data_IF_329564236513
#
_entry.id   IF_329564236513
#
_cell.length_a   1.000
_cell.length_b   1.000
_cell.length_c   1.000
_cell.angle_alpha   90.00
_cell.angle_beta   90.00
_cell.angle_gamma   90.00
#
_symmetry.space_group_name_H-M   'P 1'
#
loop_
_entity.id
_entity.type
_entity.pdbx_description
1 polymer ?
#
# COMPACT_ATOMS: atom_id res chain seq x y z
N UNK A 1 40.43 3.40 -22.68
CA UNK A 1 39.53 1.95 -22.82
C UNK A 1 40.02 1.34 -21.48
N UNK A 2 38.82 1.63 -20.88
CA UNK A 2 38.81 1.46 -19.33
C UNK A 2 37.79 0.68 -19.48
N UNK A 3 38.12 -1.08 -19.42
CA UNK A 3 37.20 -2.06 -18.70
C UNK A 3 36.33 -1.75 -17.64
N UNK A 4 35.10 -1.87 -17.42
CA UNK A 4 34.65 -1.62 -16.18
C UNK A 4 34.83 -3.34 -15.44
N UNK A 5 34.95 -3.46 -13.97
CA UNK A 5 35.37 -4.42 -13.12
C UNK A 5 34.16 -5.79 -13.90
N UNK A 6 34.13 -6.78 -13.89
CA UNK A 6 33.09 -8.05 -14.45
C UNK A 6 33.15 -8.21 -12.59
N UNK A 7 31.28 -7.85 -12.77
CA UNK A 7 30.75 -8.45 -11.55
C UNK A 7 30.88 -9.44 -10.75
N UNK A 8 31.66 -9.63 -9.81
CA UNK A 8 31.79 -10.99 -8.72
C UNK A 8 30.79 -11.92 -9.02
N UNK A 9 30.53 -12.80 -9.83
CA UNK A 9 30.14 -14.19 -9.17
C UNK A 9 30.12 -14.90 -7.97
N UNK A 10 29.23 -14.08 -6.55
CA UNK A 10 29.42 -14.98 -5.22
C UNK A 10 29.18 -16.82 -6.17
N UNK A 11 30.07 -17.62 -5.04
CA UNK A 11 29.79 -19.08 -4.95
C UNK A 11 28.90 -19.30 -4.64
N UNK A 12 28.10 -20.09 -5.35
CA UNK A 12 27.10 -20.94 -4.41
C UNK A 12 27.75 -21.31 -3.05
N UNK A 13 27.47 -20.68 -1.68
CA UNK A 13 27.55 -21.26 -0.08
C UNK A 13 28.39 -20.09 0.34
N UNK A 14 29.07 -19.37 0.33
CA UNK A 14 29.10 -18.18 1.12
C UNK A 14 28.25 -17.09 1.40
N UNK A 15 27.66 -17.50 3.14
CA UNK A 15 27.87 -16.45 4.12
C UNK A 15 27.58 -15.44 3.43
N UNK A 16 27.17 -14.29 3.38
CA UNK A 16 27.21 -13.11 3.12
C UNK A 16 27.71 -12.38 4.42
N UNK A 17 27.32 -12.77 5.32
CA UNK A 17 27.33 -12.01 6.85
C UNK A 17 26.47 -11.17 7.37
N UNK A 18 26.47 -9.95 8.66
CA UNK A 18 24.75 -9.66 8.89
C UNK A 18 25.32 -8.40 8.24
N UNK A 19 24.13 -8.27 7.95
CA UNK A 19 23.67 -7.08 7.29
C UNK A 19 24.21 -5.09 7.66
N UNK A 20 24.92 -4.79 6.85
CA UNK A 20 25.39 -3.38 7.67
C UNK A 20 24.36 -2.19 7.90
N UNK A 21 23.30 -2.32 7.39
CA UNK A 21 22.18 -1.66 7.58
C UNK A 21 21.54 -1.41 9.30
N UNK A 22 21.89 -2.66 9.84
CA UNK A 22 21.26 -1.86 11.17
C UNK A 22 22.23 -1.51 11.77
N UNK A 23 23.38 -0.91 11.27
CA UNK A 23 24.44 -0.25 12.12
C UNK A 23 24.04 0.93 12.07
N UNK A 24 23.52 1.28 10.75
CA UNK A 24 23.27 3.09 10.67
C UNK A 24 21.20 3.19 11.32
N UNK A 25 20.93 2.18 11.27
CA UNK A 25 19.38 2.14 11.71
C UNK A 25 19.00 0.54 12.46
N UNK A 26 19.05 0.29 13.69
CA UNK A 26 19.19 -0.50 14.49
C UNK A 26 17.77 -0.91 14.93
N UNK A 27 16.60 0.02 14.62
CA UNK A 27 15.09 0.41 14.60
C UNK A 27 14.35 -0.28 13.73
N UNK A 28 15.32 -0.30 12.01
CA UNK A 28 14.72 -1.09 11.12
C UNK A 28 14.22 -2.56 11.14
N UNK A 29 12.93 -2.85 10.43
CA UNK A 29 12.76 -4.00 11.24
C UNK A 29 12.09 -4.62 9.52
N UNK A 30 12.37 -6.16 9.31
CA UNK A 30 11.96 -7.21 8.06
C UNK A 30 11.32 -7.99 8.63
N UNK A 31 9.25 -7.80 8.56
CA UNK A 31 9.08 -9.39 9.37
C UNK A 31 8.50 -9.90 8.30
N UNK A 32 8.64 -11.39 8.13
CA UNK A 32 8.01 -12.47 6.94
C UNK A 32 6.49 -13.02 8.34
N UNK A 33 5.47 -12.70 7.53
CA UNK A 33 4.34 -13.70 8.00
C UNK A 33 3.98 -14.12 6.76
N UNK A 34 3.38 -15.58 7.53
CA UNK A 34 3.15 -16.76 6.43
C UNK A 34 1.76 -16.14 6.24
N UNK A 35 1.60 -16.54 4.91
CA UNK A 35 0.22 -15.93 4.30
C UNK A 35 -0.38 -17.41 4.00
N UNK A 36 -1.74 -18.07 4.86
CA UNK A 36 -2.29 -19.17 4.82
C UNK A 36 -3.25 -19.24 3.17
N UNK A 37 -3.35 -17.55 2.87
CA UNK A 37 -4.37 -17.46 1.82
C UNK A 37 -3.51 -17.99 0.56
N UNK A 38 -4.75 -18.72 -0.01
CA UNK A 38 -4.22 -18.50 -2.29
C UNK A 38 -3.44 -17.36 -2.79
N UNK A 39 -2.57 -17.29 -3.02
CA UNK A 39 -2.23 -15.83 -3.59
C UNK A 39 -1.70 -16.36 -5.29
N UNK A 40 -2.05 -15.38 -6.13
CA UNK A 40 -2.17 -15.76 -7.82
C UNK A 40 -1.97 -14.14 -8.15
N UNK A 41 -0.87 -14.32 -9.57
CA UNK A 41 -1.26 -13.37 -10.24
C UNK A 41 -0.83 -13.57 -11.28
N UNK A 42 -1.31 -12.59 -12.60
CA UNK A 42 -0.95 -13.04 -13.65
C UNK A 42 -0.69 -11.97 -15.00
N UNK A 43 0.27 -12.03 -15.69
CA UNK A 43 0.68 -11.30 -16.59
C UNK A 43 0.07 -11.57 -18.37
N UNK A 44 -0.37 -10.68 -18.54
CA UNK A 44 -0.23 -10.94 -20.63
C UNK A 44 -1.06 -12.32 -20.32
N UNK A 45 -2.00 -12.22 -19.64
CA UNK A 45 -3.37 -13.44 -19.51
C UNK A 45 -2.40 -15.04 -19.09
N UNK A 46 -1.38 -14.63 -18.98
CA UNK A 46 -1.05 -15.93 -18.45
C UNK A 46 -0.51 -15.88 -16.47
N UNK A 47 -1.10 -17.08 -15.83
CA UNK A 47 -0.25 -17.43 -14.84
C UNK A 47 1.24 -17.20 -13.94
N UNK A 48 1.23 -16.59 -13.71
CA UNK A 48 3.02 -16.02 -13.10
C UNK A 48 3.22 -17.01 -11.82
N UNK A 49 2.33 -17.21 -10.82
CA UNK A 49 2.17 -17.80 -10.07
C UNK A 49 0.88 -18.31 -9.68
N UNK A 50 0.20 -19.40 -8.23
CA UNK A 50 -0.77 -19.67 -8.28
C UNK A 50 -0.24 -20.71 -6.73
N UNK A 51 -0.22 -20.05 -5.72
CA UNK A 51 0.25 -20.33 -4.57
C UNK A 51 -0.77 -20.58 -3.59
N UNK A 52 0.27 -21.41 -2.11
CA UNK A 52 -0.42 -21.33 -0.54
C UNK A 52 0.23 -21.04 0.52
N UNK A 53 1.43 -20.79 0.15
CA UNK A 53 2.80 -20.10 0.68
C UNK A 53 3.55 -19.65 0.52
N UNK A 54 2.80 -18.29 0.32
CA UNK A 54 3.28 -16.96 0.34
C UNK A 54 4.16 -16.96 1.46
N UNK A 55 4.94 -15.58 1.76
CA UNK A 55 5.28 -15.07 2.70
C UNK A 55 4.35 -13.57 2.78
N UNK A 56 3.99 -12.73 3.39
CA UNK A 56 4.19 -11.02 3.35
C UNK A 56 5.27 -10.31 3.98
N UNK A 57 6.11 -9.95 3.06
CA UNK A 57 7.04 -9.19 4.06
C UNK A 57 6.67 -8.08 4.41
N UNK A 58 6.45 -7.47 5.70
CA UNK A 58 6.38 -5.96 6.95
C UNK A 58 7.69 -5.45 6.58
N UNK A 59 8.09 -3.96 6.32
CA UNK A 59 9.11 -3.48 6.16
C UNK A 59 9.16 -2.32 6.53
N UNK A 60 9.77 -1.78 7.55
CA UNK A 60 9.67 -0.38 8.21
C UNK A 60 9.72 0.64 6.87
N UNK A 61 8.55 1.27 6.84
CA UNK A 61 8.61 2.38 6.19
C UNK A 61 8.14 2.15 4.55
N UNK A 62 7.85 1.01 4.37
CA UNK A 62 7.54 0.42 3.05
C UNK A 62 6.20 -0.28 3.12
N UNK A 63 5.72 -0.16 1.95
CA UNK A 63 4.47 -1.45 1.63
C UNK A 63 4.80 -2.86 1.69
N UNK A 64 3.34 -3.48 2.24
CA UNK A 64 3.67 -5.59 2.61
C UNK A 64 3.55 -5.41 1.08
N UNK A 65 4.83 -6.77 0.43
CA UNK A 65 4.79 -7.69 -0.08
C UNK A 65 4.85 -8.86 -0.22
N UNK A 66 4.22 -9.57 -1.03
CA UNK A 66 4.28 -10.94 -1.19
C UNK A 66 5.93 -11.16 -1.55
N UNK A 67 6.55 -12.34 -1.12
CA UNK A 67 7.79 -12.98 -1.27
C UNK A 67 6.86 -14.38 -1.86
N UNK A 68 7.59 -15.04 -2.92
CA UNK A 68 6.83 -16.11 -3.42
C UNK A 68 8.18 -16.89 -3.56
N UNK A 69 7.90 -18.68 -3.39
CA UNK A 69 9.13 -19.52 -3.42
C UNK A 69 9.47 -19.67 -5.17
N UNK A 70 10.96 -19.58 -5.28
CA UNK A 70 10.67 -19.73 -6.87
C UNK A 70 10.56 -20.92 -7.69
N UNK A 71 10.23 -22.16 -6.86
CA UNK A 71 9.64 -23.32 -7.78
C UNK A 71 7.77 -23.23 -8.20
N UNK A 72 7.45 -22.26 -7.21
CA UNK A 72 5.87 -21.89 -7.40
C UNK A 72 5.76 -21.24 -8.32
N UNK A 73 6.49 -20.43 -9.26
CA UNK A 73 6.87 -19.52 -10.26
C UNK A 73 7.03 -19.89 -11.55
N UNK A 74 5.97 -19.05 -12.51
CA UNK A 74 6.41 -19.84 -13.92
C UNK A 74 7.69 -19.22 -14.67
N UNK A 75 8.77 -19.48 -14.50
CA UNK A 75 10.13 -18.76 -14.37
C UNK A 75 10.38 -18.73 -16.14
N UNK A 76 9.39 -19.41 -16.68
CA UNK A 76 9.66 -19.52 -18.62
C UNK A 76 9.13 -17.99 -19.05
N UNK A 77 8.42 -17.66 -18.03
CA UNK A 77 8.11 -15.82 -17.90
C UNK A 77 8.87 -15.09 -17.70
N UNK A 78 10.06 -15.25 -17.13
CA UNK A 78 11.53 -14.71 -16.73
C UNK A 78 12.86 -14.60 -17.43
N UNK A 79 13.10 -12.99 -17.77
CA UNK A 79 14.00 -13.81 -18.53
C UNK A 79 15.41 -13.14 -17.48
N UNK A 80 16.50 -13.32 -16.75
CA UNK A 80 17.36 -12.56 -15.82
C UNK A 80 17.99 -11.47 -16.87
N UNK A 81 18.32 -10.78 -16.22
CA UNK A 81 18.58 -9.42 -16.69
C UNK A 81 20.35 -9.25 -15.74
N UNK A 82 21.10 -7.78 -16.61
CA UNK A 82 22.18 -7.51 -16.00
C UNK A 82 21.58 -6.55 -14.98
N UNK A 83 20.55 -6.20 -14.80
CA UNK A 83 20.35 -5.40 -14.05
C UNK A 83 20.47 -5.76 -12.53
N UNK A 84 21.11 -5.15 -11.31
CA UNK A 84 21.48 -5.09 -9.99
C UNK A 84 21.27 -4.18 -9.15
N UNK A 85 20.96 -4.46 -7.92
CA UNK A 85 20.90 -2.96 -6.98
C UNK A 85 21.67 -3.72 -5.38
N UNK A 86 22.00 -2.83 -4.78
CA UNK A 86 22.24 -3.40 -3.67
C UNK A 86 21.23 -2.63 -2.30
N UNK A 87 20.73 -3.21 -1.93
CA UNK A 87 19.96 -3.08 -0.36
C UNK A 87 20.89 -3.07 1.01
N UNK A 88 21.24 -2.22 1.63
CA UNK A 88 22.09 -2.30 2.74
C UNK A 88 21.47 -3.18 4.22
N UNK A 89 20.27 -3.85 3.60
CA UNK A 89 19.30 -4.60 4.94
C UNK A 89 19.44 -6.31 4.20
N UNK A 90 19.49 -5.93 2.83
CA UNK A 90 18.99 -7.27 2.34
C UNK A 90 19.98 -7.79 1.56
N UNK A 91 20.99 -7.22 0.85
CA UNK A 91 22.37 -7.53 -0.24
C UNK A 91 21.87 -7.51 -1.89
N UNK A 92 22.39 -8.11 -2.40
CA UNK A 92 22.51 -7.77 -3.92
C UNK A 92 21.30 -8.62 -4.68
N UNK A 93 20.70 -7.43 -5.41
CA UNK A 93 19.44 -7.72 -5.79
C UNK A 93 19.46 -8.58 -7.60
N UNK A 94 18.66 -9.60 -7.49
CA UNK A 94 18.87 -10.02 -9.06
C UNK A 94 17.26 -9.34 -9.78
N UNK A 95 17.34 -9.00 -10.78
CA UNK A 95 15.93 -8.85 -11.75
C UNK A 95 16.22 -9.19 -12.86
N UNK A 96 14.77 -9.52 -13.11
CA UNK A 96 14.23 -10.42 -14.33
C UNK A 96 12.87 -10.06 -14.81
N UNK A 97 13.13 -9.83 -16.48
CA UNK A 97 12.20 -9.06 -17.05
C UNK A 97 11.25 -10.06 -17.08
N UNK A 98 9.79 -9.85 -17.21
CA UNK A 98 8.64 -10.65 -17.52
C UNK A 98 8.17 -10.35 -18.85
N UNK A 99 8.54 -11.35 -19.98
CA UNK A 99 7.81 -11.62 -21.34
C UNK A 99 6.81 -12.63 -21.30
N UNK A 100 5.74 -12.34 -22.31
CA UNK A 100 4.48 -13.42 -22.70
C UNK A 100 3.48 -12.63 -23.81
N UNK A 101 3.28 -12.93 -24.83
CA UNK A 101 2.51 -12.76 -25.70
C UNK A 101 3.00 -11.71 -26.17
N UNK A 102 4.19 -11.45 -26.83
CA UNK A 102 4.52 -10.15 -27.26
C UNK A 102 4.36 -8.59 -26.42
N UNK A 103 4.31 -8.63 -25.03
CA UNK A 103 4.18 -7.61 -23.74
C UNK A 103 5.31 -8.27 -23.26
N UNK A 104 5.98 -7.28 -22.86
CA UNK A 104 7.10 -7.16 -21.65
C UNK A 104 6.90 -6.29 -20.56
N UNK A 105 7.23 -6.57 -19.20
CA UNK A 105 7.60 -5.78 -18.42
C UNK A 105 8.80 -5.62 -17.70
N UNK A 106 9.48 -4.76 -17.68
CA UNK A 106 11.48 -4.67 -17.74
C UNK A 106 11.13 -4.79 -16.39
N UNK A 107 12.07 -5.63 -16.03
CA UNK A 107 12.69 -5.50 -14.34
C UNK A 107 11.55 -5.54 -13.23
N UNK A 108 10.33 -6.29 -13.65
CA UNK A 108 9.27 -6.63 -13.03
C UNK A 108 9.75 -7.38 -11.47
N UNK A 109 10.21 -8.26 -11.75
CA UNK A 109 10.56 -9.31 -10.93
C UNK A 109 12.03 -8.95 -10.29
N UNK A 110 12.12 -9.69 -8.82
CA UNK A 110 13.47 -9.51 -8.24
C UNK A 110 13.56 -10.42 -7.39
N UNK A 111 14.99 -11.00 -6.83
CA UNK A 111 14.85 -12.01 -6.04
C UNK A 111 16.83 -11.40 -5.32
N UNK A 112 16.70 -12.02 -4.27
CA UNK A 112 18.27 -11.98 -3.72
C UNK A 112 18.48 -13.75 -3.38
N UNK A 113 19.40 -13.48 -4.23
CA UNK A 113 20.11 -15.03 -4.52
C UNK A 113 21.15 -14.79 -3.60
N UNK A 114 21.90 -14.43 -2.53
CA UNK A 114 22.67 -14.29 -1.46
C UNK A 114 22.35 -13.36 -0.61
N UNK A 115 21.43 -13.44 0.09
CA UNK A 115 21.09 -12.15 1.01
C UNK A 115 21.90 -12.19 2.46
N UNK A 116 21.92 -11.07 3.21
CA UNK A 116 22.41 -10.98 4.12
C UNK A 116 21.51 -12.14 5.30
N UNK A 117 22.59 -12.33 6.01
CA UNK A 117 22.16 -13.08 7.57
C UNK A 117 20.72 -12.94 7.72
N UNK A 118 19.86 -12.01 7.99
CA UNK A 118 18.82 -11.55 8.48
C UNK A 118 17.53 -11.37 7.60
N UNK A 119 17.99 -11.73 6.34
CA UNK A 119 17.00 -12.13 4.96
C UNK A 119 17.40 -13.22 4.29
N UNK A 120 18.26 -14.02 5.16
CA UNK A 120 18.38 -15.43 4.38
C UNK A 120 17.27 -16.27 3.96
N UNK A 121 15.98 -15.94 4.58
CA UNK A 121 14.36 -16.76 4.95
C UNK A 121 13.75 -16.66 3.74
N UNK A 122 14.42 -15.31 2.95
CA UNK A 122 13.78 -15.39 1.56
C UNK A 122 15.35 -15.54 0.63
N UNK A 123 16.33 -15.94 0.58
CA UNK A 123 17.55 -16.61 -0.29
C UNK A 123 16.73 -17.29 -1.70
N UNK A 124 16.35 -16.80 -2.69
CA UNK A 124 16.15 -17.03 -4.14
C UNK A 124 14.65 -16.95 -4.33
N UNK A 125 14.17 -16.68 -3.53
CA UNK A 125 12.36 -16.24 -3.58
C UNK A 125 12.13 -15.06 -4.17
N UNK A 126 11.00 -14.91 -4.95
CA UNK A 126 10.81 -13.79 -5.88
C UNK A 126 9.56 -12.55 -4.90
N UNK A 127 9.93 -11.60 -5.29
CA UNK A 127 9.09 -10.41 -5.43
C UNK A 127 8.67 -10.11 -6.29
N UNK A 128 7.70 -9.01 -6.81
CA UNK A 128 7.67 -8.48 -7.90
C UNK A 128 7.08 -6.71 -7.93
N UNK A 129 7.20 -5.86 -8.88
CA UNK A 129 6.47 -4.54 -8.79
C UNK A 129 4.98 -4.67 -9.29
N UNK A 130 4.15 -4.38 -8.22
CA UNK A 130 2.78 -4.52 -8.39
C UNK A 130 2.12 -3.93 -9.28
N UNK A 131 2.50 -3.23 -10.12
CA UNK A 131 1.77 -2.63 -10.69
C UNK A 131 2.57 -2.62 -12.29
N UNK A 132 3.54 -3.54 -12.30
CA UNK A 132 3.88 -4.11 -13.44
C UNK A 132 3.12 -5.35 -13.98
N UNK A 133 2.15 -5.99 -13.06
CA UNK A 133 1.44 -7.73 -13.40
C UNK A 133 0.11 -6.93 -13.37
N UNK A 134 -0.64 -7.81 -14.40
CA UNK A 134 -2.37 -7.06 -14.52
C UNK A 134 -3.04 -7.54 -13.59
N UNK A 135 -2.60 -8.53 -12.64
CA UNK A 135 -4.35 -8.83 -11.81
C UNK A 135 -3.99 -9.89 -10.93
N UNK A 136 -3.97 -9.47 -9.42
CA UNK A 136 -3.58 -9.83 -8.28
C UNK A 136 -4.79 -10.28 -7.58
N UNK A 137 -4.83 -11.55 -6.71
CA UNK A 137 -6.07 -12.02 -5.64
C UNK A 137 -5.33 -12.76 -4.60
N UNK A 138 -6.14 -12.13 -3.82
CA UNK A 138 -6.04 -13.16 -1.97
C UNK A 138 -7.45 -14.31 -2.30
N UNK A 139 -7.06 -15.69 -2.32
CA UNK A 139 -8.00 -16.28 -2.70
C UNK A 139 -8.95 -16.23 -3.92
N UNK A 140 -9.89 -16.20 -3.84
CA UNK A 140 -10.93 -15.51 -5.08
C UNK A 140 -11.01 -14.07 -5.56
N UNK A 141 -10.98 -13.17 -4.58
CA UNK A 141 -11.15 -11.65 -4.06
C UNK A 141 -9.70 -11.45 -5.24
N UNK A 142 -10.35 -10.10 -6.35
CA UNK A 142 -9.02 -9.10 -6.45
C UNK A 142 -8.68 -8.07 -5.65
N UNK A 143 -7.72 -8.60 -5.84
CA UNK A 143 -6.54 -7.16 -4.72
C UNK A 143 -5.98 -6.18 -5.44
N UNK A 144 -5.58 -4.84 -5.00
CA UNK A 144 -5.59 -3.68 -6.03
C UNK A 144 -4.74 -2.70 -5.19
N UNK A 145 -3.34 -2.05 -5.91
CA UNK A 145 -2.35 -1.18 -5.46
C UNK A 145 -1.10 -1.61 -5.01
N UNK A 146 -1.24 -2.69 -3.70
CA UNK A 146 -0.01 -3.82 -3.35
C UNK A 146 -1.17 -4.62 -2.38
N UNK A 147 -0.01 -5.57 -1.61
CA UNK A 147 -0.37 -6.54 -0.54
C UNK A 147 -0.85 -5.82 0.55
N UNK A 148 -2.14 -6.58 1.58
CA UNK A 148 -2.27 -6.09 2.47
C UNK A 148 -1.21 -6.34 3.41
N UNK A 149 -0.89 -5.77 4.45
CA UNK A 149 -0.46 -5.63 5.52
C UNK A 149 -1.24 -6.65 6.64
N UNK A 150 -0.67 -7.83 7.42
CA UNK A 150 -2.05 -8.32 8.17
C UNK A 150 -1.82 -7.93 9.27
N UNK A 151 -0.63 -6.48 9.90
CA UNK A 151 -1.26 -5.59 10.99
C UNK A 151 -1.95 -4.43 10.74
N UNK A 152 -2.05 -4.27 9.89
CA UNK A 152 -2.84 -3.59 9.72
C UNK A 152 -4.18 -3.47 9.89
N UNK A 153 -4.88 -2.90 10.91
CA UNK A 153 -6.35 -3.26 11.60
C UNK A 153 -7.35 -1.69 11.23
N UNK A 154 -8.17 -1.97 10.65
CA UNK A 154 -9.21 -0.48 10.62
C UNK A 154 -10.30 -1.04 11.64
N UNK A 155 -10.27 0.12 12.46
CA UNK A 155 -11.36 0.16 13.39
C UNK A 155 -12.46 1.15 13.09
N UNK A 156 -13.55 1.07 12.98
CA UNK A 156 -15.21 2.10 12.72
C UNK A 156 -15.89 1.58 13.63
N UNK A 157 -16.08 2.46 14.55
CA UNK A 157 -17.32 2.92 15.60
C UNK A 157 -18.46 4.34 15.47
N UNK A 158 -19.08 3.87 15.60
CA UNK A 158 -20.37 4.91 15.61
C UNK A 158 -20.38 5.60 16.78
N UNK A 159 -20.31 7.19 16.98
CA UNK A 159 -19.63 8.02 17.93
C UNK A 159 -20.94 9.31 18.13
N UNK A 160 -21.46 9.55 18.84
CA UNK A 160 -22.88 10.70 19.00
C UNK A 160 -21.82 11.99 19.76
N UNK A 161 -20.79 11.99 19.82
CA UNK A 161 -19.31 12.84 20.18
C UNK A 161 -19.93 14.04 19.16
N UNK A 162 -20.55 15.66 19.62
CA UNK A 162 -20.08 16.38 18.87
C UNK A 162 -18.89 16.42 17.64
N UNK A 163 -18.76 16.44 16.29
CA UNK A 163 -18.03 17.01 15.82
C UNK A 163 -18.37 18.06 14.20
N UNK A 164 -17.54 19.04 14.56
CA UNK A 164 -17.51 19.93 13.55
C UNK A 164 -16.63 20.38 12.58
N UNK A 165 -16.96 20.29 11.33
CA UNK A 165 -15.59 21.05 10.60
C UNK A 165 -15.99 22.45 10.01
N UNK A 166 -14.69 23.35 10.15
CA UNK A 166 -14.93 24.79 10.21
C UNK A 166 -14.09 24.85 9.44
N UNK A 167 -14.28 25.40 7.73
CA UNK A 167 -13.54 26.62 7.02
C UNK A 167 -13.86 27.52 6.44
N UNK A 168 -12.75 28.33 6.08
CA UNK A 168 -12.63 29.59 6.06
C UNK A 168 -13.33 30.78 7.15
N UNK A 169 -13.61 30.22 8.49
CA UNK A 169 -14.50 30.97 9.49
C UNK A 169 -15.62 30.25 9.32
N UNK A 170 -16.50 29.93 8.55
CA UNK A 170 -17.61 28.66 8.19
C UNK A 170 -17.74 27.59 8.70
N UNK A 171 -18.72 27.06 9.58
CA UNK A 171 -19.18 25.77 9.69
C UNK A 171 -19.73 24.77 8.60
N UNK A 172 -18.42 24.15 8.00
CA UNK A 172 -19.05 22.93 6.77
C UNK A 172 -19.89 21.92 7.29
N UNK A 173 -19.65 21.42 7.78
CA UNK A 173 -20.02 20.60 8.67
C UNK A 173 -20.25 20.18 9.78
N UNK A 174 -21.61 19.87 10.38
CA UNK A 174 -22.01 19.55 12.21
C UNK A 174 -22.48 18.01 12.09
N UNK A 175 -22.42 17.28 13.04
CA UNK A 175 -23.08 15.99 13.41
C UNK A 175 -22.55 15.61 14.67
N UNK A 176 -23.33 14.66 15.13
CA UNK A 176 -23.46 13.49 16.09
C UNK A 176 -23.75 12.27 15.28
N UNK A 177 -23.63 12.07 14.45
CA UNK A 177 -23.63 10.47 13.87
C UNK A 177 -22.45 10.46 12.98
N UNK A 178 -21.42 10.32 13.64
CA UNK A 178 -20.02 10.29 13.21
C UNK A 178 -19.63 8.72 12.72
N UNK A 179 -18.83 8.48 11.94
CA UNK A 179 -18.09 7.52 12.09
C UNK A 179 -16.68 7.43 12.52
N UNK A 180 -16.13 6.82 13.58
CA UNK A 180 -14.56 7.00 13.87
C UNK A 180 -13.77 6.08 13.38
N UNK A 181 -12.64 6.34 12.46
CA UNK A 181 -12.48 5.37 11.74
C UNK A 181 -10.79 5.43 12.51
N UNK A 182 -10.04 4.11 13.17
CA UNK A 182 -9.11 4.32 13.64
C UNK A 182 -8.33 3.04 12.87
N UNK A 183 -7.38 3.41 12.51
CA UNK A 183 -6.01 2.76 11.51
C UNK A 183 -4.78 2.56 11.93
N UNK A 184 -4.03 1.60 11.92
CA UNK A 184 -3.05 0.90 12.82
C UNK A 184 -1.71 2.32 12.26
N UNK A 185 -1.60 2.90 13.00
CA UNK A 185 -0.24 3.78 12.62
C UNK A 185 -0.46 5.71 12.62
N UNK A 186 -1.92 5.40 12.26
CA UNK A 186 -2.62 6.55 11.35
C UNK A 186 -3.43 7.44 12.78
N UNK A 187 -3.87 8.92 12.10
CA UNK A 187 -4.50 9.70 13.10
C UNK A 187 -6.09 9.25 12.68
N UNK A 188 -6.65 9.41 13.73
CA UNK A 188 -7.84 9.00 13.85
C UNK A 188 -8.73 9.80 12.70
N UNK A 189 -10.09 9.48 11.87
CA UNK A 189 -10.62 9.94 10.86
C UNK A 189 -12.17 9.91 11.14
N UNK A 190 -12.61 10.78 11.15
CA UNK A 190 -14.07 11.73 11.59
C UNK A 190 -15.22 11.19 10.01
N UNK A 191 -15.67 10.55 9.55
CA UNK A 191 -16.83 9.96 8.47
C UNK A 191 -18.15 10.63 9.14
N UNK A 192 -18.04 11.88 8.37
CA UNK A 192 -19.85 12.42 8.71
C UNK A 192 -20.70 12.04 7.78
N UNK A 193 -22.18 12.18 8.16
CA UNK A 193 -22.58 11.51 7.16
C UNK A 193 -23.61 12.72 5.63
N UNK A 194 -23.63 12.37 4.39
CA UNK A 194 -23.46 13.13 3.76
C UNK A 194 -24.19 14.60 3.67
N UNK A 195 -25.64 13.99 4.69
CA UNK A 195 -26.72 14.94 4.74
C UNK A 195 -26.35 16.40 6.36
N UNK A 196 -25.32 16.00 6.79
CA UNK A 196 -24.81 16.47 8.04
C UNK A 196 -23.66 17.45 7.14
N UNK A 197 -23.45 17.92 6.27
CA UNK A 197 -22.32 18.50 5.22
C UNK A 197 -23.01 20.04 4.53
N UNK A 198 -22.94 20.75 4.56
CA UNK A 198 -23.34 22.25 3.95
C UNK A 198 -23.23 21.43 2.18
N UNK A 199 -24.74 21.37 1.73
CA UNK A 199 -24.67 20.89 0.29
C UNK A 199 -24.09 22.02 -0.53
N UNK A 200 -24.30 23.25 -0.19
CA UNK A 200 -23.81 24.42 -1.23
C UNK A 200 -22.26 24.59 -1.13
N UNK A 201 -21.66 24.25 -0.12
CA UNK A 201 -20.38 23.86 0.22
C UNK A 201 -19.43 23.11 -1.20
N UNK A 202 -20.41 22.07 -1.49
CA UNK A 202 -19.60 20.78 -2.02
C UNK A 202 -19.87 20.93 -3.56
N UNK A 203 -18.57 20.53 -4.65
CA UNK A 203 -18.51 20.88 -5.75
C UNK A 203 -17.60 19.09 -6.34
N UNK A 204 -17.92 18.78 -6.91
CA UNK A 204 -17.22 17.77 -8.01
C UNK A 204 -16.05 17.64 -7.91
N UNK A 205 -15.41 16.65 -7.90
CA UNK A 205 -13.81 16.25 -8.31
C UNK A 205 -13.80 15.27 -9.43
N UNK A 206 -12.87 15.51 -10.22
CA UNK A 206 -12.58 14.34 -10.83
C UNK A 206 -11.46 13.21 -10.46
N UNK A 207 -10.90 13.83 -9.14
CA UNK A 207 -9.68 13.04 -8.55
C UNK A 207 -10.45 11.49 -8.40
N UNK A 208 -9.44 10.41 -8.27
CA UNK A 208 -9.51 9.18 -7.65
C UNK A 208 -8.36 8.50 -7.03
N UNK A 209 -8.23 8.31 -6.00
CA UNK A 209 -7.51 7.82 -5.34
C UNK A 209 -7.77 6.37 -4.78
N UNK A 210 -6.70 5.23 -4.79
CA UNK A 210 -7.28 3.90 -4.55
C UNK A 210 -5.97 3.46 -3.17
N UNK A 211 -7.15 3.01 -2.60
CA UNK A 211 -6.19 2.04 -1.22
C UNK A 211 -6.84 0.75 -1.14
N UNK A 212 -5.33 -0.32 -0.69
CA UNK A 212 -6.22 -2.02 -0.84
C UNK A 212 -7.01 -2.28 0.58
N UNK A 213 -6.88 -1.19 1.35
CA UNK A 213 -8.10 -1.29 2.42
C UNK A 213 -8.91 -0.95 2.78
N UNK A 214 -9.40 0.14 1.79
CA UNK A 214 -10.98 1.15 1.40
C UNK A 214 -11.24 1.09 0.41
N UNK A 215 -10.92 1.00 -1.07
CA UNK A 215 -11.19 0.82 -1.78
C UNK A 215 -10.76 2.09 -2.79
N UNK A 216 -11.99 2.62 -3.60
CA UNK A 216 -11.63 3.80 -4.59
C UNK A 216 -12.08 5.09 -3.87
N UNK A 217 -11.52 5.73 -3.41
CA UNK A 217 -11.51 7.16 -2.85
C UNK A 217 -12.55 7.98 -3.81
N UNK A 218 -13.12 8.90 -3.72
CA UNK A 218 -13.77 10.01 -4.54
C UNK A 218 -13.33 11.28 -3.75
N UNK A 219 -13.53 12.90 -4.93
CA UNK A 219 -13.00 13.86 -3.65
C UNK A 219 -14.00 15.09 -4.24
N UNK A 220 -15.03 15.55 -3.58
CA UNK A 220 -15.10 17.15 -3.78
C UNK A 220 -14.15 18.25 -2.88
N UNK A 221 -14.23 19.18 -3.75
CA UNK A 221 -13.94 20.40 -3.59
C UNK A 221 -15.13 21.26 -2.64
N UNK A 222 -14.10 22.16 -1.76
CA UNK A 222 -15.31 23.14 -1.34
C UNK A 222 -15.02 24.67 -1.49
N UNK A 223 -16.17 25.05 -1.28
CA UNK A 223 -16.02 26.57 -1.05
C UNK A 223 -16.33 27.10 0.43
N UNK A 224 -15.67 27.98 0.84
CA UNK A 224 -15.23 28.56 1.88
C UNK A 224 -15.26 29.82 2.56
N UNK A 225 -15.64 30.78 2.51
CA UNK A 225 -14.99 32.25 2.89
C UNK A 225 -14.27 33.07 1.92
N UNK A 226 -15.45 32.81 0.68
CA UNK A 226 -14.87 32.94 -0.61
C UNK A 226 -13.71 32.43 -1.18
N UNK A 227 -13.23 31.06 -0.70
CA UNK A 227 -11.74 30.83 -1.50
C UNK A 227 -12.26 29.05 -1.60
N UNK A 228 -12.34 28.56 -2.78
CA UNK A 228 -12.43 27.51 -2.93
C UNK A 228 -10.83 26.31 -2.58
N UNK A 229 -11.09 25.41 -2.04
CA UNK A 229 -10.00 24.50 -1.49
C UNK A 229 -10.76 22.66 -1.98
N UNK A 230 -9.54 22.80 -3.47
CA UNK A 230 -9.68 21.55 -4.34
C UNK A 230 -9.01 20.06 -3.43
N UNK A 231 -10.12 19.48 -3.73
CA UNK A 231 -9.46 17.75 -2.92
C UNK A 231 -9.77 17.93 -1.67
N UNK A 232 -10.62 18.20 -1.32
CA UNK A 232 -10.39 19.02 0.21
C UNK A 232 -11.30 17.58 1.22
N UNK A 233 -12.13 17.20 0.49
CA UNK A 233 -13.07 16.01 1.07
C UNK A 233 -12.82 14.69 0.37
N UNK A 234 -12.59 13.75 0.88
CA UNK A 234 -13.13 12.32 0.24
C UNK A 234 -14.14 11.18 0.77
N UNK A 235 -14.08 10.60 -0.21
CA UNK A 235 -15.41 9.27 0.41
C UNK A 235 -14.97 7.82 -0.30
N UNK A 236 -15.73 7.09 0.24
CA UNK A 236 -15.89 5.76 -0.61
C UNK A 236 -17.13 5.38 -1.04
N UNK A 237 -17.29 5.36 -2.19
CA UNK A 237 -18.63 5.39 -2.92
C UNK A 237 -18.88 4.10 -2.94
N UNK A 238 -17.84 3.12 -3.13
CA UNK A 238 -18.30 1.80 -3.16
C UNK A 238 -16.91 0.99 -2.41
N UNK A 239 -16.59 1.82 -0.72
CA UNK A 239 -15.54 0.54 -0.21
C UNK A 239 -15.93 -1.00 -0.62
N UNK A 240 -14.68 -1.16 -0.23
CA UNK A 240 -14.24 -2.68 0.37
C UNK A 240 -15.37 -3.22 2.06
N UNK A 241 -15.74 -4.76 1.82
CA UNK A 241 -16.40 -4.75 2.38
C UNK A 241 -16.51 -4.99 4.14
N UNK A 242 -15.38 -4.53 4.22
CA UNK A 242 -14.76 -4.64 5.53
C UNK A 242 -14.81 -3.21 6.22
N UNK A 243 -14.78 -2.27 5.35
CA UNK A 243 -15.00 -0.73 5.76
C UNK A 243 -16.02 -0.34 5.20
N UNK A 244 -17.45 -1.09 4.69
CA UNK A 244 -18.89 -0.60 4.21
C UNK A 244 -19.06 0.30 5.06
N UNK A 245 -18.98 0.45 6.30
CA UNK A 245 -19.22 1.06 7.36
C UNK A 245 -19.14 2.92 7.14
N UNK A 246 -18.47 3.35 6.39
CA UNK A 246 -17.94 4.36 5.89
C UNK A 246 -18.53 4.74 4.34
N UNK A 247 -19.10 3.94 4.02
CA UNK A 247 -19.60 4.14 2.75
C UNK A 247 -20.21 5.27 2.54
N UNK A 248 -20.19 5.81 1.44
CA UNK A 248 -20.96 7.55 1.19
C UNK A 248 -20.53 8.18 2.34
N UNK A 249 -20.61 8.17 3.45
CA UNK A 249 -19.91 8.87 4.61
C UNK A 249 -18.52 10.20 4.30
N UNK A 250 -18.44 11.39 4.25
CA UNK A 250 -17.49 12.62 3.72
C UNK A 250 -16.44 12.53 5.10
N UNK A 251 -15.06 12.63 4.59
CA UNK A 251 -14.18 12.86 5.57
C UNK A 251 -13.31 13.86 4.85
N UNK A 252 -12.54 14.87 6.11
CA UNK A 252 -12.12 16.03 5.48
C UNK A 252 -10.39 15.74 6.18
N UNK A 253 -9.81 16.48 4.92
CA UNK A 253 -8.12 17.05 5.54
C UNK A 253 -7.97 17.68 6.15
N UNK A 254 -7.88 17.42 7.51
CA UNK A 254 -7.58 18.37 8.94
C UNK A 254 -6.67 19.60 8.47
N UNK A 255 -5.29 18.97 7.74
CA UNK A 255 -4.51 20.06 7.46
C UNK A 255 -4.94 21.21 6.12
N UNK A 256 -5.79 20.86 5.46
CA UNK A 256 -6.29 22.06 4.76
C UNK A 256 -7.50 22.40 4.83
N UNK A 257 -8.55 22.19 5.82
CA UNK A 257 -9.49 21.99 6.66
C UNK A 257 -8.84 23.54 7.61
N UNK A 258 -9.62 24.50 7.93
CA UNK A 258 -9.18 25.45 9.40
C UNK A 258 -9.29 24.33 10.20
N UNK A 259 -10.39 24.24 10.86
CA UNK A 259 -10.55 22.91 12.13
C UNK A 259 -11.07 21.85 12.22
N UNK A 260 -10.73 20.85 12.60
CA UNK A 260 -12.05 19.97 12.86
C UNK A 260 -12.06 19.94 14.46
N UNK A 261 -13.43 20.01 14.75
CA UNK A 261 -13.54 19.89 16.17
C UNK A 261 -14.41 18.52 16.38
N UNK A 262 -13.78 17.89 17.81
CA UNK A 262 -14.41 16.71 18.57
C UNK A 262 -15.13 17.06 19.64
N UNK A 263 -16.45 17.16 20.44
CA UNK A 263 -16.79 17.48 21.89
C UNK A 263 -15.96 19.31 21.93
N UNK A 264 -16.01 20.22 21.10
CA UNK A 264 -15.40 21.19 20.67
C UNK A 264 -14.04 21.45 21.26
N UNK A 265 -13.20 20.40 21.49
CA UNK A 265 -11.63 20.46 21.09
C UNK A 265 -11.13 20.06 19.75
N UNK A 266 -9.87 20.82 19.23
CA UNK A 266 -9.40 20.50 18.19
C UNK A 266 -9.15 19.19 18.17
N UNK A 267 -9.02 18.30 17.15
CA UNK A 267 -8.80 16.86 16.60
C UNK A 267 -7.67 16.80 16.89
N UNK A 268 -7.07 15.36 17.51
CA UNK A 268 -5.80 14.90 17.39
C UNK A 268 -5.03 14.83 16.19
#
# INVERSE_FOLDING_TARGET
MDTAPAAERHAPGTRAGPAPGYQNDPDYRIVLVPCAKRIRASFAGHTVFDIQNAVVMCETGHIALYYVPRDDADMTLMNLTDHSTLCPFKGHTSYYTLRADGREAENAVWSYEAPYDEAAAISGWLAFYWNQLDRWHEEDEEVFIHARDPHVRIDIVESHRPVEVIAGGETIARTTRARFLFETGDRPRYYIPREDVAAAALFPSELRTGYPYKGTASYHHITAGGVTIEDVVWYYPEPVDEVRRIGGYLCFYPERVGTILVDGKPAP
#
